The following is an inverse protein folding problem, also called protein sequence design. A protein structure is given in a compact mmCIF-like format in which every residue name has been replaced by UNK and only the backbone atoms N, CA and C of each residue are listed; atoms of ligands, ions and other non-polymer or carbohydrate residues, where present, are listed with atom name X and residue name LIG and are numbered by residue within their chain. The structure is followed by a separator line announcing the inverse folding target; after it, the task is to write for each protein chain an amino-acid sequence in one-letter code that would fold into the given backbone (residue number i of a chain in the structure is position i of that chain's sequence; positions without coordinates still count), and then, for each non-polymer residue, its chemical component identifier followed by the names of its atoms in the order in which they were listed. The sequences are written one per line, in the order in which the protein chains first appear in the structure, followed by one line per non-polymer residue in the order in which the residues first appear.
data_IF_881924369479
#
_entry.id   IF_881924369479
#
_cell.length_a   1.000
_cell.length_b   1.000
_cell.length_c   1.000
_cell.angle_alpha   90.00
_cell.angle_beta   90.00
_cell.angle_gamma   90.00
#
_symmetry.space_group_name_H-M   'P 1'
#
loop_
_entity.id
_entity.type
_entity.pdbx_description
1 polymer ?
#
# COMPACT_ATOMS: atom_id res chain seq x y z
N UNK A 1 21.50 8.74 5.71
CA UNK A 1 20.37 8.44 6.87
C UNK A 1 20.42 7.37 7.48
N UNK A 2 20.04 7.01 8.67
CA UNK A 2 18.95 5.76 9.32
C UNK A 2 17.69 5.76 8.78
N UNK A 3 17.19 4.71 8.69
CA UNK A 3 16.40 4.54 8.09
C UNK A 3 15.68 3.11 8.80
N UNK A 4 14.43 3.33 10.19
CA UNK A 4 14.20 2.22 10.40
C UNK A 4 12.78 1.49 9.46
N UNK A 5 12.66 0.94 9.28
CA UNK A 5 11.30 -0.14 8.30
C UNK A 5 10.53 -1.14 9.26
N UNK A 6 9.80 -0.66 9.85
CA UNK A 6 8.80 -1.68 10.52
C UNK A 6 8.38 -2.41 9.83
N UNK A 7 7.96 -3.81 9.85
CA UNK A 7 7.04 -4.47 8.77
C UNK A 7 7.87 -4.99 7.57
N UNK A 8 9.03 -4.80 7.46
CA UNK A 8 9.95 -5.03 6.50
C UNK A 8 9.84 -6.20 5.84
N UNK A 9 9.35 -7.32 6.49
CA UNK A 9 9.24 -8.12 5.81
C UNK A 9 8.47 -8.73 4.57
N UNK A 10 7.57 -7.59 4.63
CA UNK A 10 6.20 -7.46 3.91
C UNK A 10 6.88 -7.24 2.19
N UNK A 11 5.84 -7.51 1.45
CA UNK A 11 6.16 -7.35 -0.27
C UNK A 11 7.00 -5.94 -0.33
N UNK A 12 6.07 -4.92 0.00
CA UNK A 12 6.54 -3.81 -0.14
C UNK A 12 7.87 -3.11 0.70
N UNK A 13 7.42 -3.55 1.77
CA UNK A 13 8.74 -3.50 3.23
C UNK A 13 9.84 -3.55 2.32
N UNK A 14 10.00 -5.14 1.80
CA UNK A 14 11.24 -5.79 1.38
C UNK A 14 11.59 -4.83 -0.01
N UNK A 15 10.95 -4.22 -0.98
CA UNK A 15 11.43 -3.19 -2.01
C UNK A 15 11.65 -1.94 -1.39
N UNK A 16 10.87 -0.98 -0.09
CA UNK A 16 11.82 -0.05 0.53
C UNK A 16 12.77 0.07 0.98
N UNK A 17 12.56 -1.51 1.90
CA UNK A 17 15.02 -1.96 2.10
C UNK A 17 15.75 -1.54 1.31
N UNK A 18 15.31 -2.42 0.15
CA UNK A 18 16.22 -2.72 -1.24
C UNK A 18 16.74 -1.45 -1.63
N UNK A 19 15.46 -0.74 -1.49
CA UNK A 19 15.56 0.44 -2.80
C UNK A 19 16.53 1.42 -1.61
N UNK A 20 16.02 1.69 -0.37
CA UNK A 20 16.96 2.64 0.34
C UNK A 20 18.20 2.30 0.90
N UNK A 21 19.17 0.67 1.08
CA UNK A 21 19.99 0.48 1.06
C UNK A 21 20.45 0.27 -0.35
N UNK A 22 20.13 0.30 -1.19
CA UNK A 22 20.85 0.48 -2.78
C UNK A 22 21.48 1.94 -3.00
N UNK A 23 20.65 2.70 -1.67
CA UNK A 23 21.28 4.68 -2.41
C UNK A 23 21.73 4.74 -0.71
N UNK A 24 22.38 3.39 -0.43
CA UNK A 24 23.20 3.89 0.49
C UNK A 24 22.85 4.83 2.36
N UNK A 25 21.40 4.18 2.19
CA UNK A 25 20.97 4.51 3.61
C UNK A 25 21.25 3.62 4.69
N UNK A 26 21.32 3.77 5.66
CA UNK A 26 21.52 2.66 7.03
C UNK A 26 20.40 1.81 7.13
N UNK A 27 19.69 0.95 7.05
CA UNK A 27 18.55 0.38 6.84
C UNK A 27 18.44 -0.88 8.47
N UNK A 28 17.67 0.09 8.87
CA UNK A 28 17.27 -1.25 10.21
C UNK A 28 15.65 -2.30 9.67
N UNK A 29 15.63 -2.65 9.76
CA UNK A 29 13.87 -3.75 9.58
C UNK A 29 14.05 -4.65 10.67
N UNK A 30 12.79 -3.84 11.05
CA UNK A 30 11.71 -4.48 12.70
C UNK A 30 11.26 -5.51 11.97
N UNK A 31 10.98 -6.51 12.07
CA UNK A 31 10.43 -8.44 12.10
C UNK A 31 10.25 -9.05 12.68
N UNK A 32 9.18 -9.74 12.80
CA UNK A 32 8.89 -11.05 13.47
C UNK A 32 9.72 -12.35 12.40
N UNK A 33 9.76 -12.29 11.25
CA UNK A 33 10.39 -13.08 10.89
C UNK A 33 11.89 -13.19 10.84
N UNK A 34 12.42 -14.19 10.51
CA UNK A 34 14.07 -14.09 10.38
C UNK A 34 14.39 -13.17 9.03
N UNK A 35 15.40 -13.01 9.24
CA UNK A 35 16.30 -11.87 8.14
C UNK A 35 16.11 -12.73 6.56
N UNK A 36 15.80 -11.60 5.55
CA UNK A 36 15.83 -11.94 4.18
C UNK A 36 17.44 -11.48 3.63
N UNK A 37 18.16 -12.01 2.68
CA UNK A 37 19.35 -11.31 2.07
C UNK A 37 18.79 -10.11 1.42
N UNK A 38 19.82 -8.87 1.82
CA UNK A 38 20.40 -7.75 0.61
C UNK A 38 19.00 -6.35 0.71
N UNK A 39 18.61 -6.27 1.90
CA UNK A 39 17.45 -5.63 2.98
C UNK A 39 17.53 -4.52 3.72
N UNK A 40 18.90 -4.61 4.52
CA UNK A 40 19.79 -4.14 5.38
C UNK A 40 19.98 -4.72 7.02
N UNK A 41 20.13 -3.87 7.89
CA UNK A 41 20.25 -4.84 9.14
C UNK A 41 18.65 -5.45 9.70
N UNK A 42 18.69 -6.61 10.45
CA UNK A 42 17.53 -7.27 10.66
C UNK A 42 17.56 -7.29 12.23
N UNK A 43 16.39 -6.61 12.67
CA UNK A 43 16.41 -6.77 14.23
C UNK A 43 15.01 -7.37 14.34
N UNK A 44 14.99 -8.55 15.46
CA UNK A 44 14.08 -9.13 15.56
C UNK A 44 12.74 -8.23 17.02
N UNK A 45 11.45 -8.42 16.73
CA UNK A 45 10.53 -7.88 17.67
C UNK A 45 9.44 -8.48 17.55
N UNK A 46 8.39 -8.33 18.35
CA UNK A 46 6.78 -9.30 18.72
C UNK A 46 6.00 -8.04 17.69
N UNK A 47 6.24 -6.85 17.53
CA UNK A 47 5.45 -6.12 17.03
C UNK A 47 4.30 -5.30 17.89
N UNK A 48 4.60 -5.98 19.22
CA UNK A 48 3.31 -5.25 20.44
C UNK A 48 4.35 -5.01 21.79
N UNK A 49 5.19 -5.48 21.65
CA UNK A 49 6.13 -4.60 23.18
C UNK A 49 7.54 -3.84 23.01
N UNK A 50 7.30 -3.11 23.48
CA UNK A 50 8.84 -1.86 23.51
C UNK A 50 9.94 -3.00 24.37
N UNK A 51 10.75 -3.06 23.42
CA UNK A 51 12.06 -3.54 23.69
C UNK A 51 13.32 -3.38 23.76
N UNK A 52 14.63 -4.17 23.46
CA UNK A 52 15.58 -3.52 23.05
C UNK A 52 16.37 -2.64 21.35
N UNK A 53 15.00 -3.38 21.01
CA UNK A 53 14.94 -2.68 19.27
C UNK A 53 14.52 -1.29 19.26
N UNK A 54 14.26 -0.50 20.30
CA UNK A 54 13.58 0.62 20.52
C UNK A 54 14.72 2.02 20.76
N UNK A 55 16.14 1.14 20.91
CA UNK A 55 17.60 1.94 20.92
C UNK A 55 17.92 2.23 19.19
N UNK A 56 16.84 1.66 17.94
CA UNK A 56 17.20 1.82 16.60
C UNK A 56 16.61 2.73 16.29
N UNK A 57 15.53 3.55 16.80
CA UNK A 57 14.93 5.02 16.46
C UNK A 57 15.63 6.10 17.02
N UNK A 58 16.74 6.01 17.39
CA UNK A 58 17.20 7.02 18.01
C UNK A 58 17.89 7.66 16.82
N UNK A 59 17.31 9.05 16.48
CA UNK A 59 18.07 9.94 15.28
C UNK A 59 17.28 9.07 14.22
N UNK A 60 16.46 8.17 13.81
CA UNK A 60 16.56 7.47 12.61
C UNK A 60 14.95 7.99 12.34
N UNK A 61 14.88 7.75 11.03
CA UNK A 61 13.52 8.19 10.36
C UNK A 61 12.56 6.69 10.20
N UNK A 62 11.36 6.90 10.66
CA UNK A 62 10.59 5.70 10.72
C UNK A 62 9.91 5.39 9.81
N UNK A 63 9.97 4.13 8.82
CA UNK A 63 8.42 4.09 8.29
C UNK A 63 7.89 2.61 8.56
N UNK A 64 6.69 2.74 8.73
CA UNK A 64 5.35 2.00 9.53
C UNK A 64 4.66 1.48 8.26
N UNK A 65 5.41 0.17 7.84
CA UNK A 65 4.12 -0.92 6.75
C UNK A 65 4.17 -2.08 7.97
N UNK A 66 3.57 -2.14 9.16
CA UNK A 66 3.23 -3.18 9.73
C UNK A 66 1.04 -3.23 9.33
N UNK A 67 1.03 -4.96 8.98
CA UNK A 67 -0.37 -4.93 8.65
C UNK A 67 -0.35 -6.48 7.88
N UNK A 68 -1.27 -6.99 8.71
CA UNK A 68 -1.63 -8.48 7.37
C UNK A 68 -2.01 -8.27 6.23
N UNK A 69 -2.40 -8.98 5.16
CA UNK A 69 -2.82 -9.03 4.33
C UNK A 69 -4.43 -8.84 3.93
N UNK A 70 -4.85 -7.65 3.68
CA UNK A 70 -6.37 -7.36 3.11
C UNK A 70 -7.31 -8.28 2.69
N UNK A 71 -6.85 -9.50 2.19
CA UNK A 71 -7.57 -10.32 0.87
C UNK A 71 -7.90 -11.42 2.16
N UNK A 72 -8.95 -11.07 2.53
CA UNK A 72 -9.57 -12.07 3.77
C UNK A 72 -11.27 -11.79 3.75
N UNK A 73 -12.28 -12.79 4.07
CA UNK A 73 -13.47 -12.65 4.02
C UNK A 73 -13.70 -11.27 5.38
N UNK A 74 -14.45 -10.39 4.95
CA UNK A 74 -15.31 -9.18 5.55
C UNK A 74 -15.77 -9.91 7.38
N UNK A 75 -15.31 -10.59 7.75
CA UNK A 75 -15.86 -11.34 9.09
C UNK A 75 -15.56 -10.27 9.84
N UNK A 76 -15.92 -10.72 11.15
CA UNK A 76 -15.46 -9.53 12.55
C UNK A 76 -14.26 -10.35 13.04
N UNK A 77 -13.77 -11.38 12.82
CA UNK A 77 -12.64 -12.11 13.17
C UNK A 77 -11.40 -11.78 12.41
N UNK A 78 -11.94 -11.61 11.44
CA UNK A 78 -10.13 -10.75 10.08
C UNK A 78 -10.74 -9.24 10.20
N UNK A 79 -11.68 -8.65 10.63
CA UNK A 79 -11.56 -6.97 10.87
C UNK A 79 -10.85 -6.90 12.28
N UNK A 80 -11.03 -7.73 12.95
CA UNK A 80 -10.38 -7.32 14.70
C UNK A 80 -8.66 -7.79 14.43
N UNK A 81 -8.18 -9.03 13.53
CA UNK A 81 -7.09 -9.44 13.09
C UNK A 81 -6.38 -8.59 12.13
N UNK A 82 -7.16 -7.58 11.07
CA UNK A 82 -6.11 -6.58 10.60
C UNK A 82 -6.37 -5.54 11.27
N UNK A 83 -6.81 -5.02 12.08
CA UNK A 83 -6.90 -4.30 13.37
C UNK A 83 -5.91 -3.85 14.48
N UNK A 84 -5.77 -5.41 14.33
CA UNK A 84 -4.68 -5.84 15.71
C UNK A 84 -3.24 -5.62 15.00
N UNK A 85 -3.29 -5.89 13.51
CA UNK A 85 -2.01 -6.54 12.78
C UNK A 85 -1.26 -4.68 12.77
N UNK A 86 -2.13 -4.28 12.55
CA UNK A 86 -1.54 -2.57 12.86
C UNK A 86 -1.91 -1.61 13.49
N UNK A 87 -2.92 -1.67 14.56
CA UNK A 87 -2.69 -0.86 15.91
C UNK A 87 -1.40 -1.21 16.60
N UNK A 88 -1.67 -2.08 17.10
CA UNK A 88 -0.86 -2.78 18.35
C UNK A 88 0.46 -2.46 17.77
N UNK A 89 1.50 -3.03 16.94
CA UNK A 89 2.74 -2.61 16.08
C UNK A 89 2.70 -1.51 16.31
N UNK A 90 1.75 -0.32 15.64
CA UNK A 90 2.20 0.83 15.86
C UNK A 90 2.25 1.77 16.98
N UNK A 91 1.36 1.30 18.10
CA UNK A 91 1.31 1.86 19.75
C UNK A 91 2.42 1.23 19.96
N UNK A 92 3.37 0.41 19.79
CA UNK A 92 4.14 -0.16 20.30
C UNK A 92 5.55 1.16 19.71
N UNK A 93 5.56 1.22 18.45
CA UNK A 93 6.44 2.10 17.68
C UNK A 93 6.10 3.56 18.75
N UNK A 94 5.09 4.00 19.08
CA UNK A 94 4.88 5.80 19.23
C UNK A 94 5.60 5.36 20.84
N UNK A 95 4.90 4.62 21.38
CA UNK A 95 5.90 4.17 23.02
C UNK A 95 7.29 4.16 23.11
N UNK A 96 7.64 3.76 21.84
CA UNK A 96 9.55 3.38 21.53
C UNK A 96 9.94 4.93 21.41
N UNK A 97 9.18 5.65 20.09
CA UNK A 97 9.63 7.09 19.65
C UNK A 97 9.30 8.11 21.25
N UNK A 98 8.56 8.06 22.21
CA UNK A 98 8.51 8.62 23.06
C UNK A 98 10.06 8.37 24.02
N UNK A 99 10.45 7.65 23.99
CA UNK A 99 11.98 7.75 24.48
C UNK A 99 13.07 8.33 24.29
N UNK A 100 12.85 8.53 22.40
CA UNK A 100 14.08 8.85 21.70
C UNK A 100 13.46 9.82 20.88
N UNK A 101 14.66 10.51 20.37
CA UNK A 101 14.29 11.54 19.11
C UNK A 101 13.97 10.80 17.61
N UNK A 102 13.05 10.79 16.90
CA UNK A 102 12.43 10.38 15.90
C UNK A 102 12.22 11.65 14.92
N UNK A 103 13.13 12.14 13.77
CA UNK A 103 13.20 13.29 12.79
C UNK A 103 11.85 13.21 11.81
N UNK A 104 11.85 12.00 11.71
CA UNK A 104 10.82 11.90 10.49
C UNK A 104 9.97 9.96 10.74
N UNK A 105 8.60 10.19 10.73
CA UNK A 105 7.98 9.20 10.86
C UNK A 105 6.42 8.96 9.93
N UNK A 106 7.25 7.57 8.38
CA UNK A 106 5.97 7.37 7.28
C UNK A 106 5.17 6.91 7.93
N UNK A 107 3.80 7.37 8.28
CA UNK A 107 2.76 6.24 8.35
C UNK A 107 2.28 5.59 7.34
N UNK A 108 2.28 4.27 6.74
CA UNK A 108 1.33 3.82 5.58
C UNK A 108 -0.13 4.32 6.36
N UNK A 109 -0.92 4.20 5.16
CA UNK A 109 -2.16 4.07 5.10
C UNK A 109 -2.63 3.60 3.86
N UNK A 110 -4.15 3.63 3.67
CA UNK A 110 -4.99 3.36 2.11
C UNK A 110 -5.97 4.23 1.81
N UNK A 111 -5.68 4.59 0.66
CA UNK A 111 -6.96 5.25 0.27
C UNK A 111 -8.40 4.65 0.20
N UNK A 112 -8.31 3.25 0.91
CA UNK A 112 -9.81 2.59 1.20
C UNK A 112 -10.38 3.00 2.40
N UNK A 113 -9.38 4.32 2.78
CA UNK A 113 -10.57 4.74 3.82
C UNK A 113 -11.39 5.65 3.82
N UNK A 114 -11.74 5.95 2.12
CA UNK A 114 -12.33 6.72 1.26
C UNK A 114 -13.77 5.91 1.23
N UNK A 115 -13.69 4.83 1.38
CA UNK A 115 -14.61 3.90 1.17
C UNK A 115 -14.98 3.79 -0.31
N UNK A 116 -15.96 3.57 -0.61
CA UNK A 116 -17.03 3.53 -2.40
C UNK A 116 -17.65 4.79 -2.19
N UNK A 117 -16.86 5.78 -3.04
CA UNK A 117 -17.07 7.24 -3.38
C UNK A 117 -17.55 7.37 -4.75
N UNK A 118 -18.27 6.51 -5.73
CA UNK A 118 -18.61 6.89 -6.93
C UNK A 118 -17.52 7.41 -7.61
N UNK A 119 -17.94 8.41 -8.11
CA UNK A 119 -17.28 9.47 -9.41
C UNK A 119 -16.85 10.83 -8.43
N UNK A 120 -16.89 11.03 -7.57
CA UNK A 120 -16.49 11.96 -6.69
C UNK A 120 -14.67 11.95 -6.96
N UNK A 121 -14.04 13.08 -7.08
CA UNK A 121 -12.94 13.16 -6.99
C UNK A 121 -12.22 13.39 -5.49
N UNK A 122 -11.23 12.75 -5.23
CA UNK A 122 -10.96 13.17 -3.48
C UNK A 122 -9.65 12.77 -3.34
N UNK A 123 -8.86 14.75 -2.88
CA UNK A 123 -7.88 14.81 -2.67
C UNK A 123 -7.67 14.92 -1.27
N UNK A 124 -6.45 14.90 -0.96
CA UNK A 124 -5.70 14.88 0.73
C UNK A 124 -6.89 15.44 1.93
N UNK A 125 -7.65 16.41 1.35
CA UNK A 125 -8.38 17.00 2.08
C UNK A 125 -9.88 16.70 2.03
N UNK A 126 -10.43 15.66 1.12
CA UNK A 126 -11.29 14.65 1.29
C UNK A 126 -11.83 13.80 2.95
N UNK A 127 -12.83 13.92 2.89
CA UNK A 127 -13.21 13.58 4.33
C UNK A 127 -13.23 12.08 4.56
N UNK A 128 -12.87 11.12 5.44
CA UNK A 128 -12.70 9.72 5.65
C UNK A 128 -14.15 9.34 5.70
N UNK A 129 -14.41 8.14 5.41
CA UNK A 129 -15.48 7.97 5.19
C UNK A 129 -16.38 6.55 6.59
N UNK A 130 -17.33 6.85 6.97
CA UNK A 130 -17.58 6.17 8.42
C UNK A 130 -17.85 4.37 8.09
N UNK A 131 -17.40 3.81 6.98
CA UNK A 131 -17.35 2.94 6.33
C UNK A 131 -16.62 1.71 5.24
N UNK A 132 -16.94 0.65 4.58
CA UNK A 132 -17.27 -0.46 5.50
C UNK A 132 -16.14 -0.46 6.93
N UNK A 133 -16.24 -1.43 7.60
CA UNK A 133 -15.63 -1.70 8.82
C UNK A 133 -13.81 -2.06 8.92
N UNK A 134 -14.33 -3.35 7.40
CA UNK A 134 -13.12 -4.06 7.15
C UNK A 134 -11.87 -2.89 6.24
N UNK A 135 -12.40 -2.08 5.62
CA UNK A 135 -11.63 -0.84 5.01
C UNK A 135 -11.61 -0.01 5.37
N UNK A 136 -12.28 0.94 5.42
CA UNK A 136 -12.25 2.41 6.25
C UNK A 136 -12.12 2.41 7.82
N UNK A 137 -13.10 1.41 8.42
CA UNK A 137 -12.14 1.44 10.32
C UNK A 137 -11.55 0.75 10.16
N UNK A 138 -10.58 -0.43 9.50
CA UNK A 138 -9.48 -0.66 9.99
C UNK A 138 -8.04 0.72 9.56
N UNK A 139 -8.62 1.11 8.63
CA UNK A 139 -7.71 1.99 8.01
C UNK A 139 -7.61 3.71 9.38
N UNK A 140 -8.51 3.97 9.47
CA UNK A 140 -8.65 5.51 10.74
C UNK A 140 -8.40 4.39 11.92
N UNK A 141 -8.63 3.35 12.68
CA UNK A 141 -7.88 3.03 13.49
C UNK A 141 -6.68 3.06 13.73
N UNK A 142 -6.09 2.55 12.12
CA UNK A 142 -4.60 2.92 12.30
C UNK A 142 -4.02 3.76 12.15
N UNK A 143 -4.24 5.44 11.44
CA UNK A 143 -4.34 6.59 11.58
C UNK A 143 -4.24 7.17 12.84
N UNK A 144 -5.60 6.75 13.57
CA UNK A 144 -5.29 6.75 15.08
C UNK A 144 -4.10 6.59 15.94
N UNK A 145 -4.29 5.50 15.66
CA UNK A 145 -2.83 4.41 16.58
C UNK A 145 -1.42 5.30 16.48
N UNK A 146 -1.63 6.02 15.25
CA UNK A 146 0.04 7.15 15.31
C UNK A 146 -0.67 8.70 14.75
N UNK A 147 -1.86 8.95 15.60
CA UNK A 147 -2.10 10.32 15.29
C UNK A 147 -1.16 11.30 16.72
N UNK A 148 -1.07 10.59 17.59
CA UNK A 148 0.43 11.44 18.61
C UNK A 148 1.92 11.07 18.52
N UNK A 149 1.52 10.15 17.48
CA UNK A 149 3.53 9.98 17.53
C UNK A 149 4.27 10.96 17.39
N UNK A 150 5.25 10.99 18.60
CA UNK A 150 6.40 11.89 18.69
C UNK A 150 7.33 12.21 17.80
N UNK A 151 7.01 12.53 16.56
CA UNK A 151 8.58 12.73 15.83
C UNK A 151 8.46 14.21 14.92
N UNK A 152 9.21 14.87 14.94
CA UNK A 152 9.73 15.91 14.15
C UNK A 152 8.72 15.77 13.12
N UNK A 153 8.68 15.34 12.18
CA UNK A 153 7.39 15.00 10.92
C UNK A 153 6.54 14.25 10.66
N UNK A 154 5.25 14.26 10.51
CA UNK A 154 4.67 13.11 10.71
C UNK A 154 3.92 13.03 8.77
N UNK A 155 4.43 11.75 8.41
CA UNK A 155 3.53 12.00 6.69
C UNK A 155 2.55 10.75 7.39
N UNK A 156 1.42 10.84 6.86
CA UNK A 156 0.25 9.76 6.67
C UNK A 156 0.33 9.52 5.00
N UNK A 157 0.64 8.35 4.83
CA UNK A 157 0.92 7.69 3.56
C UNK A 157 -0.65 7.26 2.86
N UNK A 158 -1.33 7.46 2.45
CA UNK A 158 -2.52 6.88 1.60
C UNK A 158 -2.46 6.17 0.17
N UNK A 159 -2.38 5.30 0.45
CA UNK A 159 -1.49 4.46 -0.89
C UNK A 159 -2.82 3.74 -1.41
N UNK A 160 -3.03 3.69 -2.73
CA UNK A 160 -3.33 2.91 -3.92
C UNK A 160 -3.20 1.98 -4.03
N UNK A 161 -3.59 0.82 -4.94
CA UNK A 161 -3.11 -0.04 -5.57
C UNK A 161 -1.72 -0.10 -6.08
N UNK A 162 -0.73 -0.73 -4.96
CA UNK A 162 0.81 -0.89 -5.86
C UNK A 162 0.75 -1.98 -6.89
N UNK A 163 0.99 -1.36 -7.63
CA UNK A 163 1.55 -2.72 -9.25
C UNK A 163 2.27 -2.70 -8.88
N UNK A 164 2.75 -4.20 -8.58
CA UNK A 164 4.12 -5.29 -8.54
C UNK A 164 4.50 -6.11 -9.42
N UNK A 165 5.09 -6.49 -10.22
CA UNK A 165 5.36 -7.99 -10.85
C UNK A 165 5.60 -8.70 -9.40
N UNK A 166 4.25 -9.87 -9.79
CA UNK A 166 5.05 -11.09 -8.92
C UNK A 166 4.12 -11.00 -7.65
N UNK A 167 3.14 -9.58 -7.37
CA UNK A 167 2.98 -9.51 -5.92
C UNK A 167 1.19 -10.84 -6.47
N UNK A 168 0.74 -11.03 -5.18
CA UNK A 168 -0.70 -11.76 -5.20
C UNK A 168 -1.60 -10.73 -6.37
N UNK A 169 -1.37 -9.86 -5.78
CA UNK A 169 -2.74 -9.19 -6.82
C UNK A 169 -2.34 -9.07 -8.48
N UNK A 170 -1.69 -8.42 -8.99
CA UNK A 170 -0.91 -8.82 -10.16
C UNK A 170 -0.92 -10.39 -10.79
N UNK A 171 -0.48 -11.39 -10.08
CA UNK A 171 -0.72 -12.81 -10.59
C UNK A 171 -1.79 -13.19 -10.48
N UNK A 172 -3.13 -12.68 -9.91
CA UNK A 172 -4.41 -12.97 -10.26
C UNK A 172 -4.67 -11.85 -10.96
N UNK A 173 -4.73 -10.84 -11.17
CA UNK A 173 -5.07 -10.03 -12.84
C UNK A 173 -4.99 -10.60 -13.81
N UNK A 174 -3.32 -10.86 -13.81
CA UNK A 174 -2.75 -11.42 -15.29
C UNK A 174 -3.22 -12.90 -15.43
N UNK A 175 -3.52 -13.24 -14.14
CA UNK A 175 -3.80 -15.15 -14.51
C UNK A 175 -5.24 -14.84 -15.21
N UNK A 176 -6.07 -14.09 -14.65
CA UNK A 176 -7.51 -13.91 -15.08
C UNK A 176 -7.47 -13.92 -16.62
N UNK A 177 -6.28 -12.70 -16.85
CA UNK A 177 -6.50 -12.23 -18.50
C UNK A 177 -5.89 -13.27 -19.15
N UNK A 178 -5.07 -13.92 -18.48
CA UNK A 178 -4.12 -15.34 -19.48
C UNK A 178 -5.38 -16.33 -19.85
N UNK A 179 -5.92 -16.56 -18.67
CA UNK A 179 -7.04 -17.39 -18.93
C UNK A 179 -8.43 -16.90 -19.58
N UNK A 180 -8.65 -16.11 -20.50
CA UNK A 180 -9.52 -15.21 -20.65
C UNK A 180 -11.05 -14.69 -19.80
N UNK A 181 -10.61 -14.66 -18.74
CA UNK A 181 -11.89 -14.41 -17.46
C UNK A 181 -11.29 -12.83 -17.74
N UNK A 182 -10.40 -11.77 -17.88
CA UNK A 182 -10.17 -10.74 -17.37
C UNK A 182 -11.45 -9.57 -18.32
N UNK A 183 -11.73 -9.96 -17.91
CA UNK A 183 -13.46 -8.93 -18.54
C UNK A 183 -13.39 -7.99 -17.28
N UNK A 184 -14.14 -7.20 -17.69
CA UNK A 184 -14.67 -5.90 -16.65
C UNK A 184 -15.63 -6.44 -15.41
N UNK A 185 -15.12 -6.03 -14.29
CA UNK A 185 -15.84 -6.75 -13.08
C UNK A 185 -16.96 -5.85 -12.62
N UNK A 186 -18.54 -6.60 -12.60
CA UNK A 186 -19.73 -5.90 -13.10
C UNK A 186 -19.72 -4.87 -14.14
N UNK A 187 -20.10 -3.94 -13.68
CA UNK A 187 -20.16 -2.76 -14.75
C UNK A 187 -19.04 -2.12 -15.18
N UNK A 188 -17.80 -2.35 -14.21
CA UNK A 188 -16.45 -2.02 -14.80
C UNK A 188 -16.09 -0.88 -14.22
N UNK A 189 -17.06 0.09 -14.22
CA UNK A 189 -17.59 1.67 -13.82
C UNK A 189 -16.42 1.97 -12.16
N UNK A 190 -16.08 1.25 -11.50
CA UNK A 190 -15.99 1.32 -10.09
C UNK A 190 -14.45 1.83 -10.77
N UNK A 191 -14.11 3.14 -9.83
CA UNK A 191 -12.80 3.93 -9.83
C UNK A 191 -11.25 2.84 -9.23
N UNK A 192 -10.45 2.78 -10.27
CA UNK A 192 -8.86 2.11 -9.74
C UNK A 192 -8.21 2.76 -9.27
N UNK A 193 -7.75 3.79 -8.34
CA UNK A 193 -5.72 4.35 -7.77
C UNK A 193 -5.42 3.12 -7.63
N UNK A 194 -4.21 3.55 -8.59
CA UNK A 194 -3.13 2.91 -8.79
C UNK A 194 -2.08 3.39 -8.81
N UNK A 195 -0.73 2.64 -8.62
CA UNK A 195 0.36 3.50 -8.57
C UNK A 195 1.58 2.32 -9.07
N UNK A 196 2.28 2.90 -9.90
CA UNK A 196 3.41 1.91 -10.07
C UNK A 196 4.73 1.60 -8.73
N UNK A 197 5.07 0.88 -8.48
CA UNK A 197 6.10 0.24 -7.25
C UNK A 197 7.03 1.56 -7.36
N UNK A 198 7.37 1.80 -8.77
CA UNK A 198 8.66 2.38 -8.75
C UNK A 198 8.30 4.42 -8.10
N UNK A 199 7.31 4.62 -8.31
CA UNK A 199 6.56 5.75 -8.14
C UNK A 199 6.30 5.64 -6.36
N UNK A 200 5.65 4.40 -5.86
CA UNK A 200 5.95 4.18 -4.91
C UNK A 200 7.13 4.31 -4.31
N UNK A 201 8.06 3.67 -4.48
CA UNK A 201 9.82 3.64 -4.10
C UNK A 201 10.00 5.58 -3.84
N UNK A 202 10.02 6.07 -4.76
CA UNK A 202 10.49 7.65 -5.55
C UNK A 202 9.27 8.58 -4.13
N UNK A 203 8.50 8.05 -4.15
CA UNK A 203 7.05 8.96 -2.68
C UNK A 203 7.55 8.65 -1.85
N UNK A 204 8.38 7.74 -1.34
CA UNK A 204 8.93 7.13 0.13
C UNK A 204 10.00 7.73 0.74
N UNK A 205 10.63 7.78 -0.83
CA UNK A 205 11.85 9.17 -0.11
C UNK A 205 11.67 10.23 -0.53
N UNK A 206 11.29 11.04 -1.11
CA UNK A 206 10.78 12.56 -1.47
C UNK A 206 9.79 12.45 -0.22
N UNK A 207 9.06 11.43 1.02
CA UNK A 207 8.50 12.33 2.48
C UNK A 207 10.19 12.27 2.91
N UNK A 208 11.15 11.10 2.95
CA UNK A 208 11.86 10.99 3.78
C UNK A 208 12.84 12.14 3.23
N UNK A 209 12.96 12.92 2.76
CA UNK A 209 13.92 13.78 2.08
C UNK A 209 13.53 15.25 1.87
N UNK A 210 12.17 15.46 1.60
CA UNK A 210 11.02 17.43 1.79
C UNK A 210 10.62 17.36 2.91
N UNK A 211 11.61 18.17 3.75
CA UNK A 211 10.67 19.17 5.05
C UNK A 211 9.55 19.36 4.75
N UNK A 212 9.24 19.86 4.15
CA UNK A 212 8.16 20.41 3.27
C UNK A 212 6.92 19.63 3.53
N UNK A 213 7.08 18.10 3.11
CA UNK A 213 5.74 17.37 3.02
C UNK A 213 5.69 16.56 4.50
N UNK A 214 4.37 16.89 5.20
CA UNK A 214 3.98 16.54 6.39
C UNK A 214 2.57 16.34 6.35
N UNK A 215 1.64 15.76 7.10
CA UNK A 215 0.05 15.61 6.98
C UNK A 215 -0.04 14.05 6.30
N UNK A 216 -1.21 14.44 5.93
CA UNK A 216 -1.61 12.93 4.31
C UNK A 216 -1.10 13.71 3.65
N UNK A 217 -0.90 12.61 2.93
CA UNK A 217 -0.05 12.52 1.42
C UNK A 217 -0.60 10.89 0.59
N UNK A 218 -1.32 11.90 -0.69
CA UNK A 218 -1.87 10.20 -1.57
C UNK A 218 -0.71 9.77 -1.99
N UNK A 219 -0.48 8.76 -2.08
CA UNK A 219 0.80 7.64 -2.83
C UNK A 219 -0.10 7.01 -4.17
N UNK A 220 -0.78 7.54 -4.98
CA UNK A 220 -1.55 6.98 -6.05
C UNK A 220 -1.19 7.98 -7.07
N UNK A 221 -0.92 7.48 -8.64
CA UNK A 221 -1.20 7.61 -10.06
C UNK A 221 -2.05 9.09 -10.18
N UNK A 222 -1.51 10.41 -11.05
CA UNK A 222 -1.92 11.06 -11.40
C UNK A 222 -3.70 11.15 -11.53
N UNK A 223 -3.60 9.57 -12.78
CA UNK A 223 -4.53 9.22 -13.37
C UNK A 223 -5.28 7.83 -12.98
N UNK A 224 -6.24 7.99 -12.35
CA UNK A 224 -6.99 6.77 -11.90
C UNK A 224 -7.69 6.38 -12.89
N UNK A 225 -7.84 5.63 -12.92
CA UNK A 225 -8.82 4.53 -14.15
C UNK A 225 -9.97 3.54 -13.81
N UNK A 226 -11.06 3.28 -14.87
CA UNK A 226 -12.12 2.68 -14.21
C UNK A 226 -11.50 1.26 -14.73
N UNK A 227 -12.34 0.48 -13.74
CA UNK A 227 -11.98 -0.86 -13.52
C UNK A 227 -12.20 -1.76 -15.14
N UNK A 228 -13.01 -1.27 -16.14
CA UNK A 228 -13.51 -1.86 -17.48
C UNK A 228 -11.79 -1.23 -18.34
N UNK A 229 -10.92 0.12 -17.99
CA UNK A 229 -9.86 0.07 -18.74
C UNK A 229 -8.50 -0.87 -17.96
N UNK A 230 -8.71 -0.63 -17.10
CA UNK A 230 -7.15 -1.60 -15.76
C UNK A 230 -7.39 -3.16 -16.64
N UNK A 231 -8.34 -3.76 -17.05
CA UNK A 231 -8.46 -5.00 -17.18
C UNK A 231 -8.49 -5.00 -18.86
N UNK A 232 -9.24 -3.90 -19.88
CA UNK A 232 -8.41 -3.76 -21.06
C UNK A 232 -7.30 -3.55 -21.36
N UNK A 233 -6.72 -2.69 -20.76
CA UNK A 233 -5.22 -2.76 -20.62
C UNK A 233 -4.21 -3.68 -20.55
N UNK A 234 -4.51 -4.91 -19.09
CA UNK A 234 -3.75 -5.92 -19.02
C UNK A 234 -4.36 -7.22 -19.81
N UNK A 235 -5.15 -6.75 -20.70
CA UNK A 235 -5.45 -7.86 -21.60
C UNK A 235 -4.75 -7.90 -22.96
N UNK A 236 -4.67 -6.09 -23.34
CA UNK A 236 -3.76 -5.64 -24.71
C UNK A 236 -2.59 -5.89 -24.46
N UNK A 237 -2.00 -5.56 -23.14
CA UNK A 237 -0.52 -5.95 -23.07
C UNK A 237 -0.06 -7.34 -22.43
N UNK A 238 -1.15 -8.00 -22.43
CA UNK A 238 -0.80 -9.60 -22.47
C UNK A 238 -0.89 -10.64 -23.66
N UNK A 239 -1.22 -9.31 -24.75
CA UNK A 239 -1.90 -9.93 -26.08
C UNK A 239 -3.11 -11.18 -26.19
N UNK A 240 -4.16 -10.87 -25.66
CA UNK A 240 -5.29 -11.14 -25.35
C UNK A 240 -6.56 -10.19 -26.02
N UNK A 241 -7.43 -11.48 -26.23
CA UNK A 241 -8.70 -10.88 -26.80
C UNK A 241 -10.18 -10.51 -25.98
N UNK A 242 -10.82 -9.26 -26.21
CA UNK A 242 -12.06 -9.06 -25.58
C UNK A 242 -12.92 -10.08 -24.94
N UNK A 243 -12.63 -9.77 -23.27
CA UNK A 243 -13.08 -10.91 -22.59
C UNK A 243 -14.80 -10.55 -22.07
N UNK A 244 -15.80 -11.83 -22.16
CA UNK A 244 -17.05 -11.53 -21.12
C UNK A 244 -16.40 -10.63 -20.10
N UNK A 245 -17.98 -9.45 -19.91
CA UNK A 245 -17.66 -9.13 -18.24
C UNK A 245 -17.85 -10.41 -17.20
N UNK A 246 -17.30 -9.95 -15.90
CA UNK A 246 -17.98 -11.16 -15.05
C UNK A 246 -18.84 -10.44 -13.96
N UNK A 247 -19.86 -11.18 -14.03
CA UNK A 247 -21.29 -10.50 -13.10
C UNK A 247 -20.77 -10.31 -12.00
N UNK A 248 -21.72 -9.46 -10.95
CA UNK A 248 -21.03 -8.83 -9.36
C UNK A 248 -21.96 -10.29 -8.64
N UNK A 249 -22.52 -11.01 -9.00
CA UNK A 249 -23.36 -12.12 -8.13
C UNK A 249 -22.32 -13.40 -8.11
N UNK A 250 -20.98 -13.37 -9.90
CA UNK A 250 -20.80 -14.06 -9.77
C UNK A 250 -18.91 -14.40 -8.90
N UNK A 251 -18.42 -12.53 -9.44
CA UNK A 251 -17.32 -12.20 -8.13
C UNK A 251 -17.93 -12.46 -6.58
N UNK A 252 -18.97 -12.12 -6.09
CA UNK A 252 -19.28 -12.76 -4.62
C UNK A 252 -19.44 -13.67 -4.54
N UNK A 253 -19.56 -14.86 -5.46
CA UNK A 253 -19.91 -16.47 -5.78
C UNK A 253 -18.11 -16.53 -5.33
N UNK A 254 -17.66 -16.07 -6.30
CA UNK A 254 -15.64 -16.65 -6.58
C UNK A 254 -15.10 -15.67 -5.27
N UNK A 255 -15.69 -14.89 -4.73
CA UNK A 255 -14.89 -14.68 -3.55
C UNK A 255 -15.11 -15.23 -2.11
N UNK A 256 -16.25 -15.82 -2.06
CA UNK A 256 -16.53 -16.84 -0.93
C UNK A 256 -15.57 -17.93 -1.24
N UNK A 257 -15.69 -18.54 -2.51
CA UNK A 257 -14.53 -19.67 -2.95
C UNK A 257 -13.20 -19.23 -2.51
N UNK A 258 -12.87 -18.05 -2.92
CA UNK A 258 -11.60 -18.02 -2.79
C UNK A 258 -10.85 -17.16 -1.54
N UNK A 259 -12.05 -17.26 -0.64
CA UNK A 259 -11.49 -16.40 0.70
C UNK A 259 -11.62 -15.03 0.68
N UNK A 260 -11.78 -14.48 0.13
CA UNK A 260 -11.47 -12.82 -0.70
C UNK A 260 -12.83 -11.99 -0.09
N UNK A 261 -12.27 -10.28 -0.13
CA UNK A 261 -13.69 -9.55 0.44
C UNK A 261 -14.10 -9.36 -1.04
N UNK A 262 -15.26 -9.30 -1.82
CA UNK A 262 -15.74 -8.99 -2.52
C UNK A 262 -15.95 -7.56 -3.07
N UNK A 263 -15.56 -7.21 -2.35
CA UNK A 263 -15.95 -5.49 -1.83
C UNK A 263 -14.03 -5.00 -2.91
N UNK A 264 -12.96 -5.39 -2.45
CA UNK A 264 -11.77 -5.47 -3.21
C UNK A 264 -11.96 -4.68 -5.03
N UNK A 265 -12.89 -6.09 -5.23
CA UNK A 265 -13.26 -5.74 -6.70
C UNK A 265 -14.15 -4.94 -7.09
N UNK A 266 -15.27 -4.65 -6.02
CA UNK A 266 -16.56 -4.38 -6.74
C UNK A 266 -16.88 -2.78 -6.03
N UNK A 267 -15.97 -2.36 -5.77
CA UNK A 267 -15.93 -0.96 -5.06
C UNK A 267 -14.82 0.30 -5.54
N UNK A 268 -15.21 1.33 -5.25
CA UNK A 268 -13.76 2.31 -6.12
C UNK A 268 -14.01 2.93 -5.60
N UNK A 269 -12.80 4.32 -6.09
CA UNK A 269 -12.42 5.54 -5.63
C UNK A 269 -11.39 6.06 -6.50
N UNK A 270 -12.06 7.22 -6.72
CA UNK A 270 -10.94 8.29 -7.67
C UNK A 270 -10.05 9.11 -6.57
N UNK A 271 -8.87 8.86 -6.33
CA UNK A 271 -8.33 10.04 -5.87
C UNK A 271 -7.29 10.33 -6.85
N UNK A 272 -6.79 11.05 -6.51
CA UNK A 272 -5.82 12.12 -6.79
C UNK A 272 -4.48 12.27 -5.94
N UNK A 273 -3.37 12.64 -5.97
CA UNK A 273 -2.08 13.04 -5.37
C UNK A 273 -1.98 14.09 -5.47
N UNK A 274 -3.07 15.11 -4.91
CA UNK A 274 -2.70 16.86 -5.14
C UNK A 274 -1.87 17.55 -4.83
N UNK A 275 -1.17 16.86 -3.36
CA UNK A 275 -0.04 17.58 -2.80
C UNK A 275 1.30 17.43 -3.65
N UNK A 276 1.22 15.80 -3.97
CA UNK A 276 2.50 15.40 -5.08
C UNK A 276 2.61 16.32 -5.89
N UNK A 277 1.71 16.52 -6.61
CA UNK A 277 1.60 17.04 -7.92
C UNK A 277 1.99 19.08 -7.81
N UNK A 278 1.29 19.54 -6.14
CA UNK A 278 2.05 21.02 -6.03
C UNK A 278 3.26 20.85 -5.78
N UNK A 279 4.06 19.69 -5.05
CA UNK A 279 5.02 20.29 -5.01
C UNK A 279 6.03 19.67 -5.45
N UNK A 280 5.55 19.60 -7.02
CA UNK A 280 6.32 19.21 -8.27
C UNK A 280 6.59 17.89 -7.98
N UNK A 281 5.97 17.11 -7.68
CA UNK A 281 6.66 15.40 -8.04
C UNK A 281 6.35 15.05 -9.36
N UNK A 282 7.31 14.28 -10.04
CA UNK A 282 7.61 13.94 -11.24
C UNK A 282 7.50 12.40 -11.38
N UNK A 283 5.76 11.69 -11.48
CA UNK A 283 6.15 10.57 -11.73
C UNK A 283 6.42 9.99 -12.95
N UNK A 284 7.54 8.12 -12.63
CA UNK A 284 7.91 7.84 -13.81
C UNK A 284 6.70 6.77 -15.07
N UNK A 285 5.60 6.52 -14.09
CA UNK A 285 4.74 5.73 -14.78
C UNK A 285 3.14 6.58 -14.30
N UNK A 286 3.20 7.44 -15.27
CA UNK A 286 1.80 8.51 -14.76
C UNK A 286 0.36 7.80 -15.16
N UNK A 287 0.87 6.70 -16.70
CA UNK A 287 -0.32 6.20 -17.52
C UNK A 287 0.08 5.29 -17.30
N UNK A 288 -1.42 4.23 -16.81
CA UNK A 288 -1.34 2.84 -17.18
C UNK A 288 -0.66 1.84 -17.77
N UNK A 289 -1.41 2.29 -19.20
CA UNK A 289 -0.38 1.46 -20.36
C UNK A 289 0.85 1.75 -20.11
N UNK A 290 1.91 2.38 -20.27
CA UNK A 290 3.40 2.07 -19.34
C UNK A 290 3.39 1.58 -18.72
N UNK A 291 3.09 1.77 -17.06
CA UNK A 291 3.03 1.08 -15.99
C UNK A 291 2.53 -0.39 -16.33
N UNK A 292 1.53 -0.62 -16.91
CA UNK A 292 1.69 -2.71 -16.84
C UNK A 292 2.67 -3.22 -17.81
N UNK A 293 2.72 -2.09 -19.06
CA UNK A 293 3.80 -2.91 -19.67
C UNK A 293 5.08 -2.86 -19.18
N UNK A 294 5.81 -1.89 -18.63
CA UNK A 294 7.23 -2.15 -17.43
C UNK A 294 6.94 -3.46 -16.99
N UNK A 295 6.12 -3.52 -15.84
CA UNK A 295 5.65 -4.70 -14.79
C UNK A 295 6.09 -6.04 -15.62
N UNK A 296 5.05 -6.38 -16.99
CA UNK A 296 5.24 -7.37 -17.57
C UNK A 296 6.75 -7.78 -18.10
N UNK A 297 7.37 -6.77 -18.55
CA UNK A 297 8.48 -6.87 -19.32
C UNK A 297 9.58 -7.19 -17.82
N UNK A 298 9.66 -6.10 -17.09
CA UNK A 298 10.42 -6.59 -16.12
C UNK A 298 10.60 -7.83 -15.46
N UNK A 299 11.08 -8.95 -15.76
CA UNK A 299 10.97 -10.29 -15.05
C UNK A 299 11.09 -10.42 -13.04
N UNK A 300 10.22 -11.02 -12.58
CA UNK A 300 10.20 -10.87 -11.15
C UNK A 300 11.47 -11.48 -10.74
N UNK A 301 12.19 -10.34 -10.00
CA UNK A 301 13.61 -11.02 -9.51
C UNK A 301 13.21 -12.76 -8.48
N UNK A 302 14.01 -13.81 -9.51
CA UNK A 302 13.87 -14.84 -9.03
C UNK A 302 14.09 -15.28 -7.06
N UNK A 303 13.28 -15.83 -7.08
CA UNK A 303 13.43 -16.17 -5.61
C UNK A 303 14.14 -17.06 -5.50
N UNK A 304 15.63 -16.56 -4.54
CA UNK A 304 16.66 -17.14 -3.92
C UNK A 304 16.01 -17.51 -2.37
#
# INVERSE_FOLDING_TARGET
MKVVVAGGSGGLGRAVSRDLTGRGHEVVVLSRSPAAPGSGRWVRWDGGTVGDWAGELAGAALVNLCGALVDRPPTPANVALLTRSRVDPTRALVRAAALVEVPVWIQMSTLAIYGDAGDAVLDEAAPVAAGPPQMAGVATAWEEAAADAPAGRRVVLRTGIVLESGTPAMRRLTGLARWGLGGRVGDGRQWVSWLHVTDMLAIVRRCLDDGALGGVVHATSPRPVRNAELMATLRRALHRPPAPPTPAPLVRLGARVLRTDPALALTGRRCVPARLLRSGFEFAHPELGGAVADLLTTRPATRG
#
